data_IF_704428076359
#
_entry.id   IF_704428076359
#
_cell.length_a   1.000
_cell.length_b   1.000
_cell.length_c   1.000
_cell.angle_alpha   90.00
_cell.angle_beta   90.00
_cell.angle_gamma   90.00
#
_symmetry.space_group_name_H-M   'P 1'
#
loop_
_entity.id
_entity.type
_entity.pdbx_description
1 polymer ?
#
# COMPACT_ATOMS: atom_id res chain seq x y z
N UNK A 1 -10.49 -74.68 -21.26
CA UNK A 1 -9.35 -73.84 -21.44
C UNK A 1 -9.85 -72.42 -21.31
N UNK A 2 -10.22 -71.99 -19.55
CA UNK A 2 -11.33 -71.46 -19.60
C UNK A 2 -10.52 -69.66 -19.17
N UNK A 3 -11.16 -69.04 -20.08
CA UNK A 3 -10.65 -67.37 -19.82
C UNK A 3 -11.36 -67.13 -18.31
N UNK A 4 -10.38 -66.66 -17.22
CA UNK A 4 -10.64 -65.88 -16.48
C UNK A 4 -10.89 -64.29 -16.72
N UNK A 5 -12.24 -64.07 -16.50
CA UNK A 5 -13.09 -62.97 -16.59
C UNK A 5 -12.47 -62.27 -15.30
N UNK A 6 -11.55 -61.17 -15.50
CA UNK A 6 -11.05 -60.44 -14.41
C UNK A 6 -11.93 -59.62 -13.96
N UNK A 7 -12.16 -59.29 -12.71
CA UNK A 7 -12.55 -58.61 -12.03
C UNK A 7 -12.79 -56.87 -12.21
N UNK A 8 -13.47 -56.38 -12.89
CA UNK A 8 -13.74 -55.20 -12.87
C UNK A 8 -14.24 -54.48 -11.76
N UNK A 9 -13.24 -54.23 -10.44
CA UNK A 9 -13.87 -53.33 -9.43
C UNK A 9 -13.93 -52.15 -9.34
N UNK A 10 -14.55 -50.98 -9.58
CA UNK A 10 -15.13 -49.37 -9.39
C UNK A 10 -14.68 -48.62 -10.24
N UNK A 11 -14.96 -48.49 -11.13
CA UNK A 11 -15.25 -46.91 -11.93
C UNK A 11 -16.82 -46.43 -11.48
N UNK A 12 -17.59 -45.72 -10.72
CA UNK A 12 -18.91 -45.21 -10.81
C UNK A 12 -19.35 -45.12 -12.19
N UNK A 13 -20.61 -45.58 -12.19
CA UNK A 13 -21.71 -45.19 -13.36
C UNK A 13 -21.26 -44.08 -14.15
N UNK A 14 -21.67 -43.16 -13.03
CA UNK A 14 -21.62 -41.70 -12.86
C UNK A 14 -20.15 -41.40 -13.98
N UNK A 15 -19.36 -41.70 -13.47
CA UNK A 15 -18.15 -41.36 -14.29
C UNK A 15 -18.02 -42.16 -15.53
N UNK A 16 -18.22 -43.10 -16.21
CA UNK A 16 -18.44 -43.06 -17.63
C UNK A 16 -19.21 -42.17 -18.60
N UNK A 17 -20.63 -42.11 -17.64
CA UNK A 17 -21.80 -41.69 -18.15
C UNK A 17 -21.04 -39.97 -18.25
N UNK A 18 -20.55 -39.64 -17.40
CA UNK A 18 -19.68 -38.33 -17.68
C UNK A 18 -18.82 -38.04 -18.90
N UNK A 19 -17.64 -39.40 -18.95
CA UNK A 19 -16.63 -38.94 -20.68
C UNK A 19 -17.83 -39.31 -21.56
N UNK A 20 -19.14 -40.35 -21.57
CA UNK A 20 -19.62 -40.59 -22.74
C UNK A 20 -20.15 -39.26 -23.11
N UNK A 21 -20.78 -38.38 -22.03
CA UNK A 21 -21.14 -36.82 -22.16
C UNK A 21 -20.43 -35.85 -23.04
N UNK A 22 -18.60 -35.99 -22.97
CA UNK A 22 -17.45 -35.34 -23.20
C UNK A 22 -17.83 -35.85 -24.81
N UNK A 23 -17.71 -37.35 -24.70
CA UNK A 23 -17.41 -37.44 -26.12
C UNK A 23 -18.54 -37.00 -27.18
N UNK A 24 -19.77 -37.49 -26.83
CA UNK A 24 -21.09 -36.36 -27.46
C UNK A 24 -20.68 -34.91 -27.88
N UNK A 25 -19.99 -34.15 -27.11
CA UNK A 25 -20.19 -33.01 -27.48
C UNK A 25 -18.98 -32.61 -28.65
N UNK A 26 -17.94 -33.21 -28.46
CA UNK A 26 -17.09 -33.23 -29.32
C UNK A 26 -16.74 -34.19 -30.58
N UNK A 27 -17.45 -33.68 -31.01
CA UNK A 27 -18.26 -34.63 -32.25
C UNK A 27 -16.67 -34.98 -33.55
N UNK A 28 -16.28 -36.35 -33.56
CA UNK A 28 -15.02 -36.69 -34.09
C UNK A 28 -14.22 -38.05 -33.32
N UNK A 29 -13.69 -38.52 -34.31
CA UNK A 29 -13.21 -40.15 -34.11
C UNK A 29 -11.26 -39.66 -34.28
N UNK A 30 -10.91 -38.65 -34.01
CA UNK A 30 -9.47 -38.47 -34.78
C UNK A 30 -8.54 -39.00 -33.32
N UNK A 31 -7.32 -38.97 -33.90
CA UNK A 31 -6.44 -39.57 -32.60
C UNK A 31 -6.19 -38.18 -31.48
N UNK A 32 -6.40 -37.16 -32.33
CA UNK A 32 -6.20 -35.42 -31.35
C UNK A 32 -7.34 -35.64 -30.66
N UNK A 33 -8.50 -36.15 -30.76
CA UNK A 33 -9.77 -36.25 -29.73
C UNK A 33 -9.94 -37.09 -28.77
N UNK A 34 -8.74 -38.49 -29.12
CA UNK A 34 -8.64 -39.40 -28.15
C UNK A 34 -7.76 -38.58 -27.13
N UNK A 35 -6.77 -38.55 -27.41
CA UNK A 35 -5.24 -37.77 -26.83
C UNK A 35 -6.23 -36.90 -26.33
N UNK A 36 -7.12 -35.97 -26.07
CA UNK A 36 -7.65 -34.51 -25.28
C UNK A 36 -8.35 -35.41 -24.18
N UNK A 37 -8.98 -35.94 -24.58
CA UNK A 37 -10.00 -36.55 -23.99
C UNK A 37 -9.69 -37.65 -22.76
N UNK A 38 -8.55 -38.70 -22.97
CA UNK A 38 -7.45 -39.34 -22.41
C UNK A 38 -6.86 -38.65 -21.54
N UNK A 39 -6.30 -37.44 -21.87
CA UNK A 39 -5.34 -36.72 -20.95
C UNK A 39 -6.07 -35.99 -20.11
N UNK A 40 -7.64 -35.36 -20.13
CA UNK A 40 -8.35 -34.86 -18.79
C UNK A 40 -8.86 -36.02 -18.12
N UNK A 41 -8.78 -36.73 -18.75
CA UNK A 41 -9.65 -38.25 -17.50
C UNK A 41 -8.70 -38.57 -16.29
N UNK A 42 -7.25 -39.11 -17.28
CA UNK A 42 -6.24 -39.82 -16.96
C UNK A 42 -5.45 -38.73 -15.39
N UNK A 43 -5.74 -37.77 -15.85
CA UNK A 43 -4.63 -36.84 -14.94
C UNK A 43 -5.81 -37.17 -13.21
N UNK A 44 -6.99 -37.46 -13.24
CA UNK A 44 -7.63 -37.89 -11.70
C UNK A 44 -7.69 -39.15 -11.56
N UNK A 45 -6.79 -40.19 -12.55
CA UNK A 45 -6.89 -41.60 -12.68
C UNK A 45 -5.43 -42.28 -11.84
N UNK A 46 -5.71 -43.06 -11.17
CA UNK A 46 -4.69 -43.48 -11.32
C UNK A 46 -3.62 -44.32 -12.25
N UNK A 47 -2.29 -44.72 -11.86
CA UNK A 47 -1.71 -45.17 -12.98
C UNK A 47 -2.12 -47.18 -12.72
N UNK A 48 -2.83 -47.34 -13.81
CA UNK A 48 -3.18 -48.83 -13.42
C UNK A 48 -3.82 -49.16 -15.45
N UNK A 49 -3.46 -50.58 -15.28
CA UNK A 49 -3.88 -50.93 -16.84
C UNK A 49 -5.55 -51.06 -17.24
N UNK A 50 -6.66 -50.97 -15.82
CA UNK A 50 -7.63 -51.51 -15.45
C UNK A 50 -8.36 -49.76 -15.94
N UNK A 51 -7.53 -48.55 -15.91
CA UNK A 51 -8.03 -47.21 -15.79
C UNK A 51 -7.28 -46.87 -17.37
N UNK A 52 -6.90 -48.06 -18.12
CA UNK A 52 -6.78 -47.80 -19.81
C UNK A 52 -7.89 -48.62 -20.13
N UNK A 53 -8.05 -49.87 -19.87
CA UNK A 53 -8.82 -51.06 -19.93
C UNK A 53 -10.11 -50.10 -19.76
N UNK A 54 -10.44 -49.57 -18.70
CA UNK A 54 -12.01 -48.26 -18.49
C UNK A 54 -12.04 -47.47 -19.62
N UNK A 55 -11.20 -46.71 -20.42
CA UNK A 55 -11.41 -45.55 -21.41
C UNK A 55 -11.28 -46.19 -22.61
N UNK A 56 -11.15 -47.22 -22.80
CA UNK A 56 -10.58 -48.43 -23.77
C UNK A 56 -12.37 -48.78 -24.10
N UNK A 57 -12.93 -49.17 -22.96
CA UNK A 57 -14.27 -49.74 -22.93
C UNK A 57 -15.73 -48.41 -23.72
N UNK A 58 -14.93 -47.11 -22.72
CA UNK A 58 -16.04 -46.61 -23.03
C UNK A 58 -16.25 -44.95 -24.52
N UNK A 59 -14.83 -45.62 -24.45
CA UNK A 59 -14.42 -44.30 -26.22
C UNK A 59 -15.11 -46.17 -27.18
N UNK A 60 -14.64 -47.28 -26.90
CA UNK A 60 -15.65 -48.20 -27.69
C UNK A 60 -17.32 -47.92 -27.92
N UNK A 61 -17.72 -47.75 -26.75
CA UNK A 61 -18.88 -47.82 -26.64
C UNK A 61 -20.02 -46.35 -27.23
N UNK A 62 -18.86 -45.57 -27.13
CA UNK A 62 -19.45 -44.31 -28.16
C UNK A 62 -19.30 -44.33 -29.45
N UNK A 63 -18.45 -45.01 -29.56
CA UNK A 63 -18.19 -45.16 -31.26
C UNK A 63 -19.41 -46.66 -31.82
N UNK A 64 -19.71 -47.67 -31.07
CA UNK A 64 -20.88 -48.29 -31.08
C UNK A 64 -21.72 -47.39 -31.47
N UNK A 65 -22.24 -46.49 -30.32
CA UNK A 65 -23.98 -45.85 -30.19
C UNK A 65 -23.63 -44.49 -31.59
N UNK A 66 -22.19 -44.14 -32.20
CA UNK A 66 -22.49 -43.39 -33.66
C UNK A 66 -22.21 -44.26 -34.64
N UNK A 67 -22.33 -45.67 -34.85
CA UNK A 67 -22.32 -46.86 -35.85
C UNK A 67 -20.78 -47.03 -36.70
N UNK A 68 -20.18 -46.86 -36.11
CA UNK A 68 -18.56 -46.78 -36.47
C UNK A 68 -17.53 -46.77 -35.18
N UNK A 69 -16.97 -48.42 -35.62
CA UNK A 69 -15.75 -48.64 -34.77
C UNK A 69 -14.41 -48.51 -35.52
N UNK A 70 -13.83 -47.30 -35.54
CA UNK A 70 -12.67 -47.05 -36.32
C UNK A 70 -11.45 -47.65 -36.14
N UNK A 71 -11.00 -47.85 -34.61
CA UNK A 71 -9.88 -48.28 -34.26
C UNK A 71 -10.24 -50.11 -33.06
N UNK A 72 -9.30 -51.01 -33.76
CA UNK A 72 -9.03 -52.40 -32.71
C UNK A 72 -8.80 -51.73 -31.22
N UNK A 73 -9.48 -52.77 -30.41
CA UNK A 73 -9.32 -52.46 -28.83
C UNK A 73 -7.69 -52.21 -28.64
N UNK A 74 -7.02 -53.28 -29.49
CA UNK A 74 -5.42 -53.13 -29.16
C UNK A 74 -4.77 -52.46 -29.39
N UNK A 75 -4.96 -51.25 -30.41
CA UNK A 75 -4.08 -50.34 -31.09
C UNK A 75 -5.03 -49.23 -30.02
N UNK A 76 -6.12 -49.00 -29.63
CA UNK A 76 -6.58 -48.11 -28.82
C UNK A 76 -5.92 -48.28 -27.33
N UNK A 77 -5.96 -49.45 -26.71
CA UNK A 77 -5.32 -49.77 -25.46
C UNK A 77 -3.75 -49.26 -25.54
N UNK A 78 -3.13 -49.91 -26.98
CA UNK A 78 -1.61 -48.94 -26.67
C UNK A 78 -1.69 -47.64 -26.84
N UNK A 79 -2.23 -47.31 -27.58
CA UNK A 79 -2.52 -45.32 -27.48
C UNK A 79 -2.69 -45.05 -25.95
N UNK A 80 -3.68 -45.67 -25.49
CA UNK A 80 -4.08 -44.75 -24.26
C UNK A 80 -3.08 -45.13 -23.00
N UNK A 81 -2.22 -46.34 -22.97
CA UNK A 81 -1.30 -46.74 -22.18
C UNK A 81 -0.39 -45.59 -22.76
N UNK A 82 0.18 -45.48 -23.81
CA UNK A 82 1.30 -44.10 -23.90
C UNK A 82 0.56 -42.49 -23.24
N UNK A 83 -0.44 -42.63 -23.82
CA UNK A 83 -1.15 -41.32 -22.64
C UNK A 83 -0.91 -41.42 -21.53
N UNK A 84 -1.26 -42.50 -21.21
CA UNK A 84 -1.51 -42.56 -19.43
C UNK A 84 -0.13 -42.14 -18.95
N UNK A 85 0.84 -42.95 -19.49
CA UNK A 85 2.58 -42.48 -19.60
C UNK A 85 3.04 -41.41 -19.11
N UNK A 86 2.74 -40.53 -20.18
CA UNK A 86 3.00 -38.70 -20.82
C UNK A 86 2.30 -38.15 -19.53
N UNK A 87 1.10 -38.29 -18.99
CA UNK A 87 0.23 -37.83 -18.01
C UNK A 87 0.82 -37.72 -16.74
N UNK A 88 1.44 -39.04 -16.45
CA UNK A 88 1.88 -39.58 -15.39
C UNK A 88 3.41 -38.64 -15.15
N UNK A 89 4.10 -38.97 -16.12
CA UNK A 89 5.82 -37.88 -16.63
C UNK A 89 5.29 -36.57 -15.68
N UNK A 90 4.21 -36.07 -15.81
CA UNK A 90 3.49 -34.41 -16.14
C UNK A 90 3.50 -34.05 -15.11
N UNK A 91 2.15 -35.32 -14.59
CA UNK A 91 1.88 -35.13 -12.81
C UNK A 91 3.55 -35.43 -11.86
N UNK A 92 4.56 -36.58 -12.06
CA UNK A 92 5.69 -36.71 -11.45
C UNK A 92 6.26 -34.87 -11.28
N UNK A 93 6.76 -34.56 -12.75
CA UNK A 93 7.28 -33.53 -12.70
C UNK A 93 7.07 -32.01 -12.10
N UNK A 94 5.55 -31.87 -12.12
CA UNK A 94 4.64 -30.83 -11.74
C UNK A 94 4.85 -31.14 -10.10
N UNK A 95 4.77 -32.25 -9.39
CA UNK A 95 5.02 -32.68 -7.80
C UNK A 95 6.40 -32.11 -7.22
N UNK A 96 7.79 -32.78 -8.55
CA UNK A 96 8.82 -31.99 -7.61
C UNK A 96 9.04 -30.57 -7.70
N UNK A 97 8.28 -30.33 -9.03
CA UNK A 97 8.49 -28.67 -8.90
C UNK A 97 7.91 -27.78 -7.88
N UNK A 98 6.63 -28.40 -7.46
CA UNK A 98 5.88 -28.01 -6.31
C UNK A 98 6.42 -28.08 -5.41
N UNK A 99 7.21 -29.63 -4.83
CA UNK A 99 8.07 -29.62 -3.28
C UNK A 99 9.26 -28.63 -3.52
N UNK A 100 9.82 -28.59 -4.61
CA UNK A 100 11.07 -27.75 -4.46
C UNK A 100 10.70 -25.76 -4.35
N UNK A 101 9.73 -25.67 -4.94
CA UNK A 101 9.23 -24.44 -4.52
C UNK A 101 8.63 -24.38 -3.15
N UNK A 102 7.75 -25.09 -2.44
CA UNK A 102 7.79 -25.05 -1.35
C UNK A 102 8.77 -25.24 -0.45
N UNK A 103 10.27 -25.84 -0.63
CA UNK A 103 11.04 -25.68 0.06
C UNK A 103 11.76 -24.54 0.28
N UNK A 104 11.80 -24.15 -1.15
CA UNK A 104 12.71 -22.73 -1.53
C UNK A 104 11.59 -21.42 -0.51
N UNK A 105 10.45 -21.85 -0.27
CA UNK A 105 9.51 -20.37 0.18
C UNK A 105 9.55 -20.61 2.12
N UNK A 106 9.83 -21.71 2.02
CA UNK A 106 9.73 -22.48 3.64
C UNK A 106 11.56 -21.61 4.00
N UNK A 107 12.49 -21.93 3.36
CA UNK A 107 13.54 -21.42 3.55
C UNK A 107 13.93 -19.79 3.84
N UNK A 108 13.68 -19.46 2.72
CA UNK A 108 13.05 -17.65 2.63
C UNK A 108 12.41 -17.31 3.51
N UNK A 109 11.16 -17.91 4.56
CA UNK A 109 10.17 -17.41 5.60
C UNK A 109 11.52 -17.68 6.69
N UNK A 110 12.15 -18.37 6.73
CA UNK A 110 13.17 -18.98 7.82
C UNK A 110 14.08 -17.66 7.99
N UNK A 111 14.57 -17.33 6.94
CA UNK A 111 15.41 -16.21 6.97
C UNK A 111 14.90 -14.75 7.03
N UNK A 112 13.94 -14.92 6.56
CA UNK A 112 13.17 -13.17 6.90
C UNK A 112 12.88 -13.56 8.31
N UNK A 113 12.23 -14.12 8.49
CA UNK A 113 12.14 -14.57 10.34
C UNK A 113 13.65 -14.03 11.01
N UNK A 114 14.74 -14.22 11.00
CA UNK A 114 15.86 -14.45 11.60
C UNK A 114 16.06 -12.92 11.22
N UNK A 115 16.39 -12.64 10.25
CA UNK A 115 16.69 -11.16 9.83
C UNK A 115 15.91 -9.99 10.61
N UNK A 116 14.35 -10.31 10.99
CA UNK A 116 13.42 -9.29 11.60
C UNK A 116 14.06 -9.63 13.16
N UNK A 117 14.57 -11.09 13.41
CA UNK A 117 14.65 -10.51 15.09
C UNK A 117 16.56 -10.30 15.23
N UNK A 118 17.29 -10.14 14.33
CA UNK A 118 18.61 -9.68 14.70
C UNK A 118 18.09 -8.60 14.24
N UNK A 119 17.33 -7.55 13.41
CA UNK A 119 16.96 -6.37 13.43
C UNK A 119 16.71 -5.49 14.61
N UNK A 120 15.90 -6.26 15.21
CA UNK A 120 14.81 -6.19 16.39
C UNK A 120 15.89 -5.83 17.57
N UNK A 121 17.18 -7.10 17.58
CA UNK A 121 18.09 -7.03 18.65
C UNK A 121 19.55 -6.11 18.37
N UNK A 122 19.32 -5.40 17.33
CA UNK A 122 20.31 -4.57 16.99
C UNK A 122 19.35 -2.53 17.13
N UNK A 123 18.29 -2.48 17.14
CA UNK A 123 17.78 -1.55 17.54
C UNK A 123 17.11 -1.24 19.07
N UNK A 124 16.96 -2.68 19.84
CA UNK A 124 17.05 -2.09 21.02
C UNK A 124 18.57 -2.06 21.47
N UNK A 125 19.73 -2.83 21.25
CA UNK A 125 20.77 -2.42 21.71
C UNK A 125 21.52 -0.85 21.66
N UNK A 126 21.09 -0.21 20.07
CA UNK A 126 21.01 0.95 19.93
C UNK A 126 20.53 1.61 20.73
N UNK A 127 18.83 1.68 21.14
CA UNK A 127 18.24 2.44 22.01
C UNK A 127 18.91 2.57 23.36
N UNK A 128 19.32 1.23 23.78
CA UNK A 128 19.85 0.87 25.30
C UNK A 128 21.37 1.92 25.59
N UNK A 129 22.11 2.16 24.17
CA UNK A 129 23.15 2.53 24.39
C UNK A 129 22.70 4.57 24.25
N UNK A 130 22.13 4.49 22.98
CA UNK A 130 21.41 5.76 23.33
C UNK A 130 20.88 6.71 24.67
N UNK A 131 20.12 5.67 25.38
CA UNK A 131 19.49 5.96 26.51
C UNK A 131 20.77 6.36 28.31
N UNK A 132 21.67 5.48 28.00
CA UNK A 132 22.78 5.50 28.50
C UNK A 132 23.66 6.80 28.59
N UNK A 133 24.23 6.98 26.77
CA UNK A 133 24.60 8.41 26.37
C UNK A 133 23.80 9.49 26.78
N UNK A 134 22.51 9.42 26.76
CA UNK A 134 21.71 10.43 27.13
C UNK A 134 21.75 10.89 28.87
N UNK A 135 21.64 9.84 29.77
CA UNK A 135 21.84 9.59 31.24
C UNK A 135 23.50 10.25 31.50
N UNK A 136 24.40 10.07 31.15
CA UNK A 136 25.41 11.24 31.19
C UNK A 136 25.44 11.82 30.83
N UNK A 137 25.40 11.95 29.60
CA UNK A 137 24.84 13.83 28.82
C UNK A 137 24.16 14.58 30.28
N UNK A 138 23.30 14.80 30.64
CA UNK A 138 22.11 14.76 31.91
C UNK A 138 22.55 14.83 32.79
N UNK A 139 23.64 14.05 33.72
CA UNK A 139 24.53 14.01 34.97
C UNK A 139 25.57 15.24 34.80
N UNK A 140 26.31 15.23 33.68
CA UNK A 140 27.38 16.43 33.34
C UNK A 140 27.19 17.49 33.21
N UNK A 141 26.13 17.50 32.48
CA UNK A 141 25.42 18.88 32.65
C UNK A 141 24.59 19.65 33.94
N UNK A 142 23.87 18.79 34.29
CA UNK A 142 23.27 18.67 35.52
C UNK A 142 21.83 19.35 34.79
N UNK A 143 21.33 18.95 33.71
CA UNK A 143 19.83 19.24 33.17
C UNK A 143 18.92 17.71 33.49
N UNK A 144 17.56 17.76 32.87
CA UNK A 144 16.92 16.69 32.62
C UNK A 144 17.25 15.96 31.19
N UNK A 145 16.70 14.73 31.34
CA UNK A 145 16.99 14.11 29.96
C UNK A 145 16.56 14.38 29.12
N UNK A 146 15.15 15.10 28.70
CA UNK A 146 14.74 15.91 27.61
C UNK A 146 15.43 16.97 27.53
N UNK A 147 16.14 17.62 27.77
CA UNK A 147 17.15 18.54 27.62
C UNK A 147 18.73 17.94 27.18
N UNK A 148 19.00 17.02 28.10
CA UNK A 148 20.19 16.26 27.46
C UNK A 148 19.86 15.45 26.24
N UNK A 149 18.89 14.70 25.72
CA UNK A 149 18.46 14.79 24.61
C UNK A 149 18.60 15.47 23.70
N UNK A 150 17.63 16.89 23.35
CA UNK A 150 17.90 18.03 22.37
C UNK A 150 19.59 17.96 22.46
N UNK A 151 20.59 18.58 23.57
CA UNK A 151 21.89 18.83 23.16
C UNK A 151 22.05 17.54 22.25
N UNK A 152 22.14 16.62 22.63
CA UNK A 152 22.41 15.88 21.86
C UNK A 152 22.59 15.25 20.11
N UNK A 153 20.82 15.61 19.84
CA UNK A 153 20.33 15.91 18.57
C UNK A 153 20.48 16.87 17.95
N UNK A 154 20.04 17.89 18.47
CA UNK A 154 20.35 19.76 17.77
C UNK A 154 21.65 20.06 18.06
N UNK A 155 22.52 20.06 18.95
CA UNK A 155 23.62 20.19 19.48
C UNK A 155 23.57 21.40 19.88
N UNK A 156 24.79 22.52 19.78
CA UNK A 156 24.76 23.73 21.02
C UNK A 156 25.31 24.99 20.14
N UNK A 157 24.97 26.32 20.19
CA UNK A 157 25.74 27.39 19.87
C UNK A 157 26.76 28.09 20.58
N UNK A 158 26.82 27.15 21.61
CA UNK A 158 28.09 27.17 22.46
C UNK A 158 29.03 26.47 22.25
N UNK A 159 30.55 27.00 22.10
CA UNK A 159 31.59 26.24 21.21
C UNK A 159 31.93 25.17 22.98
N UNK A 160 32.34 25.85 23.68
CA UNK A 160 32.35 24.99 24.83
C UNK A 160 31.87 23.84 25.28
N UNK A 161 30.45 24.40 25.54
CA UNK A 161 29.57 22.79 25.71
C UNK A 161 29.61 22.35 24.46
N UNK A 162 29.95 22.02 23.16
CA UNK A 162 30.23 21.64 22.39
C UNK A 162 30.89 20.86 21.99
N UNK A 163 32.43 21.38 22.57
CA UNK A 163 33.78 20.12 23.10
C UNK A 163 33.43 19.49 24.02
N UNK A 164 32.67 19.93 24.85
CA UNK A 164 32.32 19.15 26.35
C UNK A 164 31.35 17.90 26.04
N UNK A 165 29.96 17.89 25.17
CA UNK A 165 29.35 17.33 24.59
C UNK A 165 30.14 16.16 24.12
N UNK A 166 31.36 16.72 23.53
CA UNK A 166 32.07 15.74 22.37
C UNK A 166 32.90 14.67 22.64
N UNK A 167 33.76 15.20 24.27
CA UNK A 167 34.83 14.28 25.07
C UNK A 167 33.30 13.45 25.73
N UNK A 168 32.49 13.93 25.86
CA UNK A 168 31.25 12.80 26.91
C UNK A 168 30.83 11.50 25.80
N UNK A 169 30.43 11.93 24.46
CA UNK A 169 30.18 10.84 23.52
C UNK A 169 31.89 10.54 22.51
N UNK A 170 32.30 11.01 22.87
CA UNK A 170 33.70 10.31 21.97
C UNK A 170 33.89 10.58 20.25
N UNK A 171 33.46 12.05 20.30
CA UNK A 171 33.28 12.47 18.98
C UNK A 171 33.64 13.44 18.75
N UNK A 172 33.80 14.46 17.94
CA UNK A 172 34.25 15.42 17.17
C UNK A 172 33.50 16.63 17.66
N UNK A 173 33.72 18.36 18.37
CA UNK A 173 33.09 19.00 18.47
C UNK A 173 31.88 19.81 17.60
N UNK A 174 32.57 19.91 16.23
CA UNK A 174 32.46 20.11 14.74
C UNK A 174 30.81 19.36 14.71
N UNK A 175 30.51 18.31 15.25
CA UNK A 175 29.41 17.53 14.36
C UNK A 175 27.84 18.20 16.21
N UNK A 176 28.48 18.68 17.19
CA UNK A 176 27.47 19.00 17.74
C UNK A 176 27.54 20.51 18.23
N UNK A 177 28.22 21.18 17.01
CA UNK A 177 28.10 22.44 16.96
C UNK A 177 26.90 23.00 16.13
N UNK A 178 25.86 23.64 17.12
CA UNK A 178 24.60 23.87 16.31
C UNK A 178 25.01 25.22 15.18
N UNK A 179 24.93 25.21 14.20
CA UNK A 179 25.17 26.37 13.16
C UNK A 179 24.19 27.12 13.55
N UNK A 180 24.05 28.57 13.82
CA UNK A 180 23.22 29.47 14.47
C UNK A 180 22.38 29.99 13.30
N UNK A 181 21.19 28.86 13.15
CA UNK A 181 20.37 29.62 11.96
C UNK A 181 19.91 31.19 12.55
N UNK A 182 20.72 31.81 11.56
CA UNK A 182 19.73 33.29 11.70
C UNK A 182 18.20 33.20 11.88
N UNK A 183 17.29 32.65 12.59
CA UNK A 183 15.87 32.72 12.87
C UNK A 183 15.92 34.05 12.88
N UNK A 184 15.72 35.07 11.64
CA UNK A 184 15.01 36.38 11.31
C UNK A 184 14.43 35.11 10.01
N UNK A 185 13.50 34.42 10.14
CA UNK A 185 12.72 34.30 9.03
C UNK A 185 12.23 36.07 8.93
N UNK A 186 12.58 37.18 7.81
CA UNK A 186 12.35 37.97 7.96
C UNK A 186 11.05 37.80 7.43
N UNK A 187 9.34 37.98 8.60
CA UNK A 187 8.35 37.55 7.95
C UNK A 187 7.68 38.34 7.30
N UNK A 188 7.76 40.06 7.62
CA UNK A 188 8.17 41.07 6.92
C UNK A 188 8.42 40.98 5.29
N UNK A 189 9.32 40.69 4.61
CA UNK A 189 10.11 39.98 3.37
C UNK A 189 8.78 39.01 3.23
N UNK A 190 8.97 37.97 3.98
CA UNK A 190 7.98 36.63 3.46
C UNK A 190 6.92 36.83 2.97
N UNK A 191 5.99 38.01 3.56
CA UNK A 191 4.44 38.34 3.80
C UNK A 191 4.39 39.51 2.50
N UNK A 192 5.54 40.46 2.34
CA UNK A 192 5.61 41.50 1.81
C UNK A 192 5.61 41.05 0.27
N UNK A 193 6.11 39.77 -0.06
CA UNK A 193 6.79 38.88 -1.89
C UNK A 193 5.84 37.78 -1.92
N UNK A 194 4.38 37.63 -0.81
CA UNK A 194 3.25 36.77 -1.23
C UNK A 194 2.73 37.76 -1.94
N UNK A 195 2.41 37.24 -3.21
CA UNK A 195 1.06 37.57 -3.94
C UNK A 195 -0.09 36.93 -3.30
N UNK A 196 -1.44 37.82 -3.55
CA UNK A 196 -2.44 37.24 -2.80
C UNK A 196 -2.96 35.87 -3.38
N UNK A 197 -2.64 36.00 -4.62
CA UNK A 197 -2.99 34.19 -5.37
C UNK A 197 -1.95 33.45 -4.78
N UNK A 198 -0.86 33.45 -4.26
CA UNK A 198 -0.26 32.44 -3.76
C UNK A 198 0.03 32.12 -1.83
N UNK A 199 -0.63 33.55 -1.40
CA UNK A 199 -1.30 33.37 0.03
C UNK A 199 -2.64 32.63 0.06
N UNK A 200 -2.41 31.66 -0.68
CA UNK A 200 -3.94 30.21 -0.81
C UNK A 200 -3.19 30.01 0.58
N UNK A 201 -4.33 29.73 1.47
CA UNK A 201 -4.60 28.51 2.35
C UNK A 201 -4.04 27.24 2.02
N UNK A 202 -3.49 26.86 0.79
CA UNK A 202 -3.74 25.53 0.07
C UNK A 202 -2.34 24.79 0.62
N UNK A 203 -1.79 25.14 1.72
CA UNK A 203 -0.79 24.07 2.17
C UNK A 203 -0.81 23.75 3.77
N UNK A 204 -1.93 24.29 4.47
CA UNK A 204 -2.59 23.61 5.34
C UNK A 204 -3.66 23.39 5.70
N UNK A 205 -4.85 23.11 5.26
CA UNK A 205 -5.38 22.65 4.85
C UNK A 205 -6.11 21.71 3.64
N UNK A 206 -6.41 20.56 3.21
CA UNK A 206 -6.09 19.75 2.16
C UNK A 206 -7.44 20.33 1.16
N UNK A 207 -6.71 19.72 0.27
CA UNK A 207 -7.58 20.71 -1.12
C UNK A 207 -9.39 20.27 -1.22
N UNK A 208 -9.79 19.67 -0.21
CA UNK A 208 -11.44 19.23 -0.01
C UNK A 208 -11.93 20.27 0.84
N UNK A 209 -11.56 20.98 1.39
CA UNK A 209 -12.16 21.90 2.40
C UNK A 209 -12.42 23.33 1.78
N UNK A 210 -11.92 23.63 0.80
CA UNK A 210 -11.91 25.18 -0.01
C UNK A 210 -13.19 25.23 -0.70
N UNK A 211 -14.34 25.20 -0.30
CA UNK A 211 -16.00 26.18 -0.65
C UNK A 211 -15.77 27.33 -1.71
N UNK A 212 -15.87 26.97 -2.63
CA UNK A 212 -16.47 28.42 -3.48
C UNK A 212 -17.33 29.45 -3.11
N UNK A 213 -17.59 29.32 -1.59
CA UNK A 213 -18.71 30.31 -0.78
C UNK A 213 -17.96 30.83 -0.35
N UNK A 214 -16.55 31.26 0.25
CA UNK A 214 -15.79 31.83 1.09
C UNK A 214 -15.18 33.32 0.49
N UNK A 215 -14.82 32.98 -0.64
CA UNK A 215 -14.82 34.58 -1.64
C UNK A 215 -15.98 35.03 -1.95
N UNK A 216 -17.23 34.45 -1.87
CA UNK A 216 -18.78 34.90 -1.91
C UNK A 216 -18.98 35.98 -0.50
N UNK A 217 -18.61 35.75 0.98
CA UNK A 217 -19.08 36.17 1.76
C UNK A 217 -18.00 37.59 1.46
N UNK A 218 -16.76 37.01 1.63
CA UNK A 218 -15.74 38.78 1.32
C UNK A 218 -16.13 39.27 0.96
N UNK A 219 -16.47 39.35 -0.77
CA UNK A 219 -17.18 39.83 -1.65
C UNK A 219 -18.04 40.62 -1.19
N UNK A 220 -19.13 40.48 -0.62
CA UNK A 220 -20.18 40.61 0.27
C UNK A 220 -19.99 41.92 1.06
N UNK A 221 -19.15 41.28 2.06
CA UNK A 221 -18.60 42.56 3.08
C UNK A 221 -17.91 43.84 2.49
N UNK A 222 -16.83 43.34 1.46
CA UNK A 222 -16.28 45.21 0.78
C UNK A 222 -17.47 45.29 -0.22
N UNK A 223 -18.37 44.89 -0.87
CA UNK A 223 -19.40 45.50 -1.55
C UNK A 223 -20.58 46.02 -0.34
N UNK A 224 -20.83 45.54 0.29
CA UNK A 224 -20.97 46.33 2.11
C UNK A 224 -20.62 47.64 2.70
N UNK A 225 -19.38 47.80 2.34
CA UNK A 225 -18.50 48.40 3.21
C UNK A 225 -19.18 50.11 3.59
N UNK A 226 -19.04 50.52 2.68
CA UNK A 226 -20.09 51.68 2.58
C UNK A 226 -21.52 51.59 4.42
N UNK A 227 -21.76 50.82 4.31
CA UNK A 227 -23.12 50.62 5.69
C UNK A 227 -22.37 49.87 6.72
N UNK A 228 -20.93 49.57 6.68
CA UNK A 228 -20.44 48.94 8.37
C UNK A 228 -19.37 50.17 8.70
N UNK A 229 -19.08 50.87 7.62
CA UNK A 229 -17.73 51.68 8.41
C UNK A 229 -16.38 50.94 7.78
N UNK A 230 -15.27 51.70 8.56
CA UNK A 230 -13.97 50.88 8.79
C UNK A 230 -14.45 49.65 9.73
N UNK A 231 -14.12 48.68 8.72
CA UNK A 231 -14.63 47.23 9.64
C UNK A 231 -13.54 46.33 9.76
N UNK A 232 -12.96 46.20 10.90
CA UNK A 232 -12.07 45.74 11.66
C UNK A 232 -12.38 44.47 12.50
N UNK A 233 -13.05 43.59 12.21
CA UNK A 233 -13.69 42.76 13.32
C UNK A 233 -12.27 42.17 13.89
N UNK A 234 -13.06 41.77 15.61
CA UNK A 234 -11.53 41.58 16.55
C UNK A 234 -11.75 40.05 16.83
N UNK A 235 -13.05 39.45 16.80
CA UNK A 235 -13.38 37.73 16.62
C UNK A 235 -14.21 37.27 15.55
N UNK A 236 -14.32 35.94 15.59
CA UNK A 236 -15.02 35.12 14.88
C UNK A 236 -16.87 35.23 15.27
N UNK A 237 -17.13 35.97 16.33
CA UNK A 237 -18.48 36.29 16.38
C UNK A 237 -18.91 37.75 15.80
N UNK A 238 -17.75 38.30 15.62
CA UNK A 238 -18.08 39.77 14.80
C UNK A 238 -18.58 39.60 13.46
N UNK A 239 -17.26 38.47 12.71
CA UNK A 239 -18.13 38.35 11.47
C UNK A 239 -19.41 37.69 11.47
N UNK A 240 -19.80 36.80 12.38
CA UNK A 240 -21.24 36.21 12.62
C UNK A 240 -22.14 37.06 12.11
N UNK A 241 -21.94 38.08 13.67
CA UNK A 241 -22.90 39.32 13.65
C UNK A 241 -23.20 39.87 13.00
N UNK A 242 -22.09 40.38 12.18
CA UNK A 242 -22.23 41.20 10.88
C UNK A 242 -22.68 40.72 9.75
N UNK A 243 -21.99 39.45 9.32
CA UNK A 243 -23.28 39.29 8.23
C UNK A 243 -24.53 39.07 8.93
N UNK A 244 -25.28 38.52 9.75
CA UNK A 244 -26.51 38.37 10.22
C UNK A 244 -27.10 39.90 9.97
N UNK A 245 -26.55 41.05 10.60
CA UNK A 245 -26.78 42.48 10.27
C UNK A 245 -27.07 42.46 8.82
N UNK A 246 -26.16 42.34 7.92
CA UNK A 246 -26.16 42.53 6.55
C UNK A 246 -27.19 41.48 5.99
N UNK A 247 -27.86 40.55 6.52
CA UNK A 247 -28.83 39.78 6.17
C UNK A 247 -27.97 38.90 5.02
N UNK A 248 -26.93 38.51 5.32
CA UNK A 248 -26.02 37.17 4.41
C UNK A 248 -26.97 35.90 4.21
N UNK A 249 -27.64 35.47 3.38
CA UNK A 249 -28.31 33.97 3.56
C UNK A 249 -27.04 33.04 3.35
N UNK A 250 -27.14 32.42 4.67
CA UNK A 250 -26.31 31.06 4.51
C UNK A 250 -24.99 31.52 5.56
N UNK A 251 -24.96 32.28 6.25
CA UNK A 251 -23.98 32.13 6.88
C UNK A 251 -23.75 31.21 7.92
N UNK A 252 -23.41 30.07 7.56
CA UNK A 252 -22.21 29.26 8.55
C UNK A 252 -21.10 29.50 9.24
N UNK A 253 -21.27 29.19 10.39
CA UNK A 253 -20.34 29.29 10.89
C UNK A 253 -18.54 28.91 10.54
N UNK A 254 -18.46 28.05 9.52
CA UNK A 254 -17.10 27.65 8.89
C UNK A 254 -17.08 28.42 8.19
N UNK A 255 -17.79 28.91 7.53
CA UNK A 255 -17.80 30.33 6.04
C UNK A 255 -17.21 31.40 7.04
N UNK A 256 -17.80 31.83 8.03
CA UNK A 256 -17.49 32.58 9.25
C UNK A 256 -16.16 32.51 9.61
N UNK A 257 -15.71 31.62 10.01
CA UNK A 257 -14.30 31.13 10.34
C UNK A 257 -13.23 31.50 9.43
N UNK A 258 -13.47 30.65 8.37
CA UNK A 258 -12.34 30.97 6.75
C UNK A 258 -12.23 32.62 6.54
N UNK A 259 -13.39 33.03 6.27
CA UNK A 259 -13.83 34.81 6.11
C UNK A 259 -12.77 35.62 7.33
N UNK A 260 -13.16 35.09 8.63
CA UNK A 260 -12.27 35.45 9.65
C UNK A 260 -10.66 35.45 9.29
N UNK A 261 -10.02 34.10 9.54
CA UNK A 261 -9.09 33.91 9.24
C UNK A 261 -8.28 34.40 7.69
N UNK A 262 -9.28 35.08 6.95
CA UNK A 262 -8.48 35.73 5.72
C UNK A 262 -8.50 37.31 6.19
N UNK A 263 -9.60 37.79 6.92
CA UNK A 263 -9.38 39.26 7.83
C UNK A 263 -7.70 39.52 8.00
N UNK A 264 -7.45 38.21 9.27
CA UNK A 264 -6.23 38.36 10.13
C UNK A 264 -4.76 38.62 9.03
N UNK A 265 -5.65 37.70 8.11
CA UNK A 265 -3.83 37.58 7.09
C UNK A 265 -4.22 38.89 6.33
N UNK A 266 -5.09 39.17 5.92
CA UNK A 266 -4.92 40.85 5.31
C UNK A 266 -4.36 41.97 6.17
N UNK A 267 -4.76 41.84 7.75
CA UNK A 267 -4.31 42.56 8.39
C UNK A 267 -2.85 42.66 8.63
N UNK A 268 -2.27 41.29 8.85
CA UNK A 268 -1.06 40.79 9.27
C UNK A 268 -0.35 41.47 8.05
N UNK A 269 -0.67 41.54 6.81
CA UNK A 269 0.20 41.65 5.68
C UNK A 269 -0.07 43.64 5.41
N UNK A 270 -1.17 43.82 5.53
CA UNK A 270 -1.42 45.64 5.43
C UNK A 270 -0.18 46.21 6.57
N UNK A 271 -0.46 45.42 7.68
CA UNK A 271 1.21 45.71 9.21
C UNK A 271 1.96 46.11 8.64
N UNK A 272 2.50 44.79 8.09
CA UNK A 272 3.75 44.46 7.43
C UNK A 272 4.15 45.68 6.14
N UNK A 273 3.33 45.87 5.59
CA UNK A 273 3.58 46.73 4.14
C UNK A 273 4.08 47.84 4.83
N UNK A 274 2.80 48.62 6.13
CA UNK A 274 3.09 49.91 6.13
C UNK A 274 4.65 50.20 6.79
N UNK A 275 4.36 48.72 7.90
CA UNK A 275 6.10 48.81 8.37
C UNK A 275 7.23 49.04 7.50
N UNK A 276 6.98 48.49 6.37
CA UNK A 276 8.25 48.15 5.57
C UNK A 276 8.00 49.46 4.47
N UNK A 277 6.98 50.58 4.45
CA UNK A 277 7.21 52.27 3.97
C UNK A 277 7.73 52.85 4.67
N UNK A 278 7.23 52.61 6.17
CA UNK A 278 8.22 53.10 7.02
C UNK A 278 9.71 53.23 7.17
N UNK A 279 10.27 52.40 6.67
CA UNK A 279 11.91 51.92 6.70
C UNK A 279 12.17 52.03 5.46
N UNK A 280 11.46 52.90 4.70
CA UNK A 280 12.11 53.49 3.32
C UNK A 280 12.11 54.87 3.05
N UNK A 281 11.94 56.07 3.88
CA UNK A 281 11.78 56.86 3.91
C UNK A 281 12.87 57.98 5.23
#
# INVERSE_FOLDING_TARGET
>A
MTIHLTNYRRFPRCEKERILQQLDRDSGQSEALIRGVAKDNFGNMERAESAVMFMADVLQEHWERCGEVPWPRETLASLLTAIQEEVWEEKQAAGERLAVARRQADLARKMAVAEEAAQKRATEETRKRDAEATKRVASEFGITTRQARNLRVEGTVNPRKAEQLAIILGTEPAAHLRRRRRRGINLVKLFADVKIEDARFCRFLSDEDIGRDTNALIDFFKNNQGRIGIWEPESLEDVVHQARLLRFPHCSLDLAEEAWKSFQIWRIETICRTALYDIQF
#
